data_IF_566204703499
#
_entry.id   IF_566204703499
#
_cell.length_a   1.000
_cell.length_b   1.000
_cell.length_c   1.000
_cell.angle_alpha   90.00
_cell.angle_beta   90.00
_cell.angle_gamma   90.00
#
_symmetry.space_group_name_H-M   'P 1'
#
loop_
_entity.id
_entity.type
_entity.pdbx_description
1 polymer ?
#
# COMPACT_ATOMS: atom_id res chain seq x y z
N UNK A 1 -33.24 27.56 13.10
CA UNK A 1 -32.01 28.46 13.05
C UNK A 1 -30.57 27.95 13.15
N UNK A 2 -29.96 27.53 11.95
CA UNK A 2 -29.25 28.53 11.10
C UNK A 2 -28.97 29.73 12.88
N UNK A 3 -27.48 30.24 12.85
CA UNK A 3 -26.36 30.95 11.85
C UNK A 3 -25.22 30.66 12.56
N UNK A 4 -23.91 30.26 12.31
CA UNK A 4 -22.90 30.06 10.90
C UNK A 4 -21.96 29.64 11.52
N UNK A 5 -20.88 29.47 10.40
CA UNK A 5 -19.36 30.37 10.42
C UNK A 5 -18.04 29.26 11.31
N UNK A 6 -17.52 29.38 10.28
CA UNK A 6 -16.97 28.79 8.81
C UNK A 6 -16.01 28.27 9.25
N UNK A 7 -14.86 27.72 8.04
CA UNK A 7 -14.26 26.24 7.61
C UNK A 7 -12.74 25.94 7.27
N UNK A 8 -12.73 25.08 6.97
CA UNK A 8 -11.53 24.56 5.91
C UNK A 8 -9.97 24.56 6.78
N UNK A 9 -9.54 22.81 6.88
CA UNK A 9 -8.48 22.39 6.51
C UNK A 9 -8.47 21.51 5.44
N UNK A 10 -8.29 22.13 3.73
CA UNK A 10 -8.08 21.67 2.60
C UNK A 10 -6.74 21.73 2.80
N UNK A 11 -6.17 20.51 2.71
CA UNK A 11 -4.92 20.80 1.93
C UNK A 11 -4.49 21.22 1.01
N UNK A 12 -3.55 22.49 1.07
CA UNK A 12 -3.23 23.34 -0.20
C UNK A 12 -2.90 23.00 -1.46
N UNK A 13 -3.08 22.21 -2.12
CA UNK A 13 -2.65 22.29 -3.54
C UNK A 13 -2.34 23.77 -4.53
N UNK A 14 -0.96 24.18 -3.71
CA UNK A 14 -0.77 25.28 -4.91
C UNK A 14 0.84 25.63 -4.58
N UNK A 15 1.80 25.16 -5.44
CA UNK A 15 2.87 25.67 -5.95
C UNK A 15 3.23 24.33 -7.01
N UNK A 16 2.59 24.11 -8.38
CA UNK A 16 3.27 23.14 -9.41
C UNK A 16 2.15 24.13 -10.73
N UNK A 17 2.61 25.21 -10.69
CA UNK A 17 2.59 26.05 -11.71
C UNK A 17 3.84 26.90 -12.28
N UNK A 18 4.72 26.62 -12.29
CA UNK A 18 6.45 27.00 -12.90
C UNK A 18 6.92 26.04 -13.12
N UNK A 19 6.84 25.55 -14.20
CA UNK A 19 7.68 24.71 -15.19
C UNK A 19 6.80 24.00 -16.33
N UNK A 20 7.61 24.50 -17.87
CA UNK A 20 6.52 23.64 -18.92
C UNK A 20 5.30 24.65 -19.22
N UNK A 21 5.08 25.66 -19.71
CA UNK A 21 3.61 25.90 -20.32
C UNK A 21 3.56 24.91 -21.92
N UNK A 22 2.62 24.40 -21.14
CA UNK A 22 2.56 22.94 -22.58
C UNK A 22 1.07 23.58 -22.77
N UNK A 23 1.36 24.17 -24.63
CA UNK A 23 -0.27 24.76 -25.07
C UNK A 23 -1.29 23.67 -24.97
N UNK A 24 -2.03 23.66 -23.78
CA UNK A 24 -3.40 23.01 -23.97
C UNK A 24 -4.45 23.68 -24.99
N UNK A 25 -4.37 22.95 -25.99
CA UNK A 25 -5.85 22.99 -27.32
C UNK A 25 -7.04 22.79 -26.83
N UNK A 26 -7.72 23.61 -26.91
CA UNK A 26 -8.96 23.82 -25.88
C UNK A 26 -10.07 24.24 -27.50
N UNK A 27 -10.93 23.53 -27.68
CA UNK A 27 -12.44 24.07 -28.60
C UNK A 27 -12.94 24.11 -27.70
N UNK A 28 -14.01 24.73 -27.50
CA UNK A 28 -15.36 25.50 -27.10
C UNK A 28 -16.39 24.37 -27.04
N UNK A 29 -17.37 24.62 -26.06
CA UNK A 29 -18.75 24.45 -26.05
C UNK A 29 -18.97 23.44 -24.98
N UNK A 30 -19.20 23.75 -24.04
CA UNK A 30 -19.62 22.59 -22.53
C UNK A 30 -19.17 21.80 -22.10
N UNK A 31 -17.63 21.75 -22.52
CA UNK A 31 -16.24 20.58 -21.92
C UNK A 31 -15.88 21.32 -20.28
N UNK A 32 -16.45 20.42 -19.65
CA UNK A 32 -15.89 20.33 -18.18
C UNK A 32 -14.35 20.57 -17.90
N UNK A 33 -13.76 21.13 -18.00
CA UNK A 33 -12.53 21.97 -17.40
C UNK A 33 -11.26 20.76 -17.24
N UNK A 34 -12.10 19.59 -16.36
CA UNK A 34 -11.68 18.47 -16.00
C UNK A 34 -10.48 17.46 -16.57
N UNK A 35 -11.47 17.67 -17.86
CA UNK A 35 -10.57 16.42 -19.07
C UNK A 35 -9.50 16.87 -19.43
N UNK A 36 -8.34 16.19 -19.45
CA UNK A 36 -7.20 16.78 -20.36
C UNK A 36 -7.18 15.98 -21.59
N UNK A 37 -6.60 16.78 -22.70
CA UNK A 37 -6.47 15.83 -23.85
C UNK A 37 -5.39 16.91 -24.55
N UNK A 38 -4.41 15.41 -25.08
CA UNK A 38 -2.69 16.02 -25.91
C UNK A 38 -2.71 15.26 -27.20
N UNK A 39 -2.73 15.84 -28.31
CA UNK A 39 -2.69 15.66 -29.56
C UNK A 39 -1.05 15.28 -30.18
N UNK A 40 -0.18 14.07 -30.86
CA UNK A 40 1.14 14.47 -31.27
C UNK A 40 1.12 14.05 -32.36
N UNK A 41 1.45 14.19 -33.23
CA UNK A 41 1.94 13.76 -34.98
C UNK A 41 3.38 13.15 -34.79
N UNK A 42 4.01 12.45 -34.58
CA UNK A 42 5.45 12.16 -35.26
C UNK A 42 5.62 11.12 -36.37
N UNK A 43 6.74 11.87 -36.96
CA UNK A 43 7.62 11.88 -38.13
C UNK A 43 8.39 10.64 -38.66
N UNK A 44 7.71 9.87 -37.49
CA UNK A 44 9.21 8.24 -37.32
C UNK A 44 10.70 8.87 -37.64
N UNK A 45 11.35 10.04 -37.69
CA UNK A 45 12.32 10.36 -37.59
C UNK A 45 12.81 10.65 -36.35
N UNK A 46 12.41 10.71 -35.63
CA UNK A 46 12.58 10.59 -34.16
C UNK A 46 11.89 12.38 -33.80
N UNK A 47 11.41 12.95 -34.38
CA UNK A 47 10.56 14.46 -33.86
C UNK A 47 9.02 14.08 -34.08
N UNK A 48 8.45 14.93 -33.06
CA UNK A 48 7.16 14.79 -32.66
C UNK A 48 6.77 16.63 -32.21
N UNK A 49 5.69 16.96 -33.16
CA UNK A 49 4.50 18.18 -33.02
C UNK A 49 3.63 17.49 -32.15
N UNK A 50 2.69 18.89 -31.89
CA UNK A 50 1.37 18.77 -31.13
C UNK A 50 0.83 19.19 -32.48
N UNK A 51 -0.48 18.33 -32.10
CA UNK A 51 -1.38 18.28 -33.41
C UNK A 51 -2.64 18.73 -32.83
N UNK A 52 -4.08 19.32 -34.01
CA UNK A 52 -5.40 19.77 -33.13
C UNK A 52 -5.89 17.97 -32.97
N UNK A 53 -6.78 18.21 -32.07
CA UNK A 53 -7.63 16.95 -32.29
C UNK A 53 -9.07 16.94 -33.04
N UNK A 54 -8.20 15.90 -34.25
CA UNK A 54 -9.16 15.74 -35.46
C UNK A 54 -9.09 13.83 -35.05
N UNK A 55 -8.28 13.40 -34.88
CA UNK A 55 -8.44 11.79 -34.21
C UNK A 55 -8.36 10.88 -36.02
N UNK A 56 -7.66 11.82 -36.54
CA UNK A 56 -7.69 11.09 -38.32
C UNK A 56 -6.10 10.12 -38.04
N UNK A 57 -5.73 9.29 -38.79
CA UNK A 57 -4.78 8.42 -38.60
C UNK A 57 -4.03 9.02 -39.26
N UNK A 58 -2.48 8.31 -38.91
CA UNK A 58 -1.15 8.90 -40.14
C UNK A 58 -1.25 8.17 -41.74
N UNK A 59 -0.20 9.25 -42.15
CA UNK A 59 0.07 8.38 -43.01
C UNK A 59 1.08 8.23 -43.62
N UNK A 60 1.59 6.60 -44.27
CA UNK A 60 2.97 5.90 -44.49
C UNK A 60 4.02 6.05 -43.17
N UNK A 61 4.87 6.47 -43.26
CA UNK A 61 5.86 6.54 -41.39
C UNK A 61 5.18 7.18 -40.42
N UNK A 62 4.57 8.47 -40.89
CA UNK A 62 4.00 9.62 -39.63
C UNK A 62 2.91 8.28 -38.81
N UNK A 63 2.64 8.53 -37.56
CA UNK A 63 1.69 8.26 -36.42
C UNK A 63 1.17 9.55 -35.92
N UNK A 64 -0.03 8.93 -34.99
CA UNK A 64 -0.70 10.11 -34.60
C UNK A 64 -1.11 9.41 -32.86
N UNK A 65 -0.78 9.95 -32.26
CA UNK A 65 -0.92 9.84 -30.54
C UNK A 65 -2.30 10.63 -30.05
N UNK A 66 -3.23 9.92 -29.70
CA UNK A 66 -4.28 11.01 -29.05
C UNK A 66 -4.68 10.54 -27.73
N UNK A 67 -4.39 11.19 -26.37
CA UNK A 67 -4.31 10.69 -24.70
C UNK A 67 -5.59 11.37 -24.36
N UNK A 68 -6.74 10.52 -22.99
CA UNK A 68 -7.46 11.50 -22.64
C UNK A 68 -7.48 10.93 -21.17
N UNK A 69 -7.00 12.18 -20.39
CA UNK A 69 -6.83 12.17 -18.97
C UNK A 69 -8.36 12.15 -18.68
N UNK A 70 -9.10 11.27 -17.85
CA UNK A 70 -10.02 11.28 -17.47
C UNK A 70 -9.94 12.23 -15.68
N UNK A 71 -10.44 12.51 -15.32
CA UNK A 71 -10.08 13.29 -13.86
C UNK A 71 -10.59 12.44 -13.09
N UNK A 72 -9.65 12.63 -12.07
CA UNK A 72 -10.09 11.72 -10.47
C UNK A 72 -11.00 12.63 -9.54
N UNK A 73 -12.34 11.96 -9.10
CA UNK A 73 -13.56 12.35 -8.60
C UNK A 73 -14.50 11.30 -8.13
N UNK A 74 -14.95 12.03 -7.48
CA UNK A 74 -16.76 11.06 -7.25
C UNK A 74 -17.93 10.49 -8.68
N UNK A 75 -17.01 10.68 -9.49
CA UNK A 75 -17.95 10.45 -10.68
C UNK A 75 -18.33 8.86 -11.01
N UNK A 76 -19.53 8.44 -11.23
CA UNK A 76 -20.04 7.63 -11.80
C UNK A 76 -19.17 6.64 -13.32
N UNK A 77 -19.03 5.47 -13.39
CA UNK A 77 -18.58 5.26 -14.86
C UNK A 77 -19.54 5.82 -15.84
N UNK A 78 -20.77 6.11 -15.71
CA UNK A 78 -21.52 6.82 -16.60
C UNK A 78 -21.28 8.21 -16.84
N UNK A 79 -20.53 8.57 -16.29
CA UNK A 79 -19.89 10.41 -16.52
C UNK A 79 -18.43 10.31 -17.48
N UNK A 80 -18.00 9.08 -16.85
CA UNK A 80 -16.92 8.79 -17.90
C UNK A 80 -16.77 8.47 -19.69
N UNK A 81 -18.06 7.99 -19.38
CA UNK A 81 -18.34 7.51 -20.77
C UNK A 81 -19.08 8.58 -21.21
N UNK A 82 -20.03 9.63 -20.83
CA UNK A 82 -20.15 10.67 -20.90
C UNK A 82 -19.06 11.73 -21.73
N UNK A 83 -18.10 11.61 -20.96
CA UNK A 83 -17.25 12.70 -21.29
C UNK A 83 -16.40 11.93 -22.68
N UNK A 84 -16.10 10.70 -22.66
CA UNK A 84 -15.78 9.96 -23.66
C UNK A 84 -16.19 9.64 -25.17
N UNK A 85 -17.66 9.58 -24.92
CA UNK A 85 -18.60 10.09 -25.89
C UNK A 85 -18.59 11.02 -26.70
N UNK A 86 -18.43 12.36 -26.13
CA UNK A 86 -18.49 13.73 -26.44
C UNK A 86 -17.01 14.27 -27.06
N UNK A 87 -15.87 13.69 -26.90
CA UNK A 87 -14.46 13.58 -27.18
C UNK A 87 -14.18 12.77 -28.02
N UNK A 88 -14.53 11.68 -28.67
CA UNK A 88 -13.89 10.49 -29.44
C UNK A 88 -15.19 10.27 -30.45
N UNK A 89 -16.27 10.55 -30.00
CA UNK A 89 -17.46 10.41 -31.71
C UNK A 89 -17.92 11.88 -31.83
N UNK A 90 -18.28 11.71 -33.08
CA UNK A 90 -17.13 11.46 -34.16
C UNK A 90 -15.81 11.38 -34.21
N UNK A 91 -15.31 10.74 -34.73
CA UNK A 91 -15.64 9.09 -35.78
C UNK A 91 -15.91 7.53 -35.38
N UNK A 92 -15.54 7.61 -33.92
CA UNK A 92 -15.41 6.08 -33.38
C UNK A 92 -16.67 5.57 -32.81
N UNK A 93 -17.12 4.56 -32.72
CA UNK A 93 -18.18 4.11 -32.32
C UNK A 93 -18.92 4.09 -30.98
N UNK A 94 -19.78 4.13 -30.82
CA UNK A 94 -20.36 4.12 -29.16
C UNK A 94 -19.50 2.31 -29.06
N UNK A 95 -20.00 1.48 -29.40
CA UNK A 95 -19.37 0.17 -29.18
C UNK A 95 -17.51 0.38 -28.64
N UNK A 96 -16.73 0.82 -29.37
CA UNK A 96 -15.52 1.19 -29.04
C UNK A 96 -15.44 2.33 -28.06
N UNK A 97 -15.96 3.17 -27.60
CA UNK A 97 -15.65 3.86 -27.09
C UNK A 97 -16.34 3.21 -25.31
N UNK A 98 -17.29 2.71 -25.19
CA UNK A 98 -17.37 1.13 -24.27
C UNK A 98 -16.70 0.12 -24.40
N UNK A 99 -16.01 -0.34 -25.12
CA UNK A 99 -14.29 -0.68 -24.36
C UNK A 99 -13.85 -0.13 -24.09
N UNK A 100 -13.33 0.87 -24.17
CA UNK A 100 -12.37 1.54 -23.48
C UNK A 100 -12.92 2.27 -22.28
N UNK A 101 -13.80 2.54 -22.09
CA UNK A 101 -14.41 3.06 -20.50
C UNK A 101 -14.64 1.70 -19.54
N UNK A 102 -15.28 0.63 -20.10
CA UNK A 102 -15.91 -0.59 -19.15
C UNK A 102 -14.65 -1.03 -18.27
N UNK A 103 -14.81 -1.57 -17.02
CA UNK A 103 -14.41 -2.01 -16.30
C UNK A 103 -13.70 -3.43 -16.30
N UNK A 104 -12.50 -3.87 -15.95
CA UNK A 104 -11.92 -5.21 -16.20
C UNK A 104 -11.00 -5.41 -16.91
N UNK A 105 -9.65 -6.65 -17.33
CA UNK A 105 -9.05 -6.76 -18.26
C UNK A 105 -9.60 -6.95 -19.44
N UNK A 106 -9.23 -6.47 -20.91
CA UNK A 106 -9.51 -6.97 -21.89
C UNK A 106 -8.52 -6.75 -22.91
N UNK A 107 -9.07 -7.65 -23.95
CA UNK A 107 -8.02 -7.68 -24.96
C UNK A 107 -8.69 -8.43 -26.21
N UNK A 108 -8.56 -7.76 -27.30
CA UNK A 108 -9.47 -8.06 -28.46
C UNK A 108 -9.20 -7.00 -29.94
N UNK A 109 -9.66 -7.33 -30.86
CA UNK A 109 -9.76 -6.64 -32.35
C UNK A 109 -11.15 -6.22 -32.42
N UNK A 110 -11.41 -4.53 -32.45
CA UNK A 110 -12.53 -4.18 -33.21
C UNK A 110 -12.47 -2.92 -34.10
N UNK A 111 -12.73 -3.49 -35.34
CA UNK A 111 -12.94 -2.83 -36.40
C UNK A 111 -11.32 -2.45 -36.74
N UNK A 112 -10.48 -3.74 -36.68
CA UNK A 112 -9.52 -4.00 -37.60
C UNK A 112 -8.03 -3.30 -36.44
N UNK A 113 -9.01 -2.04 -35.38
CA UNK A 113 -7.84 -1.68 -34.30
C UNK A 113 -7.64 -3.16 -33.26
N UNK A 114 -6.52 -3.15 -32.63
CA UNK A 114 -6.40 -3.82 -31.28
C UNK A 114 -7.01 -3.25 -30.08
N UNK A 115 -8.01 -3.59 -29.38
CA UNK A 115 -8.35 -2.41 -28.36
C UNK A 115 -7.85 -3.77 -26.73
N UNK A 116 -6.64 -3.08 -26.05
CA UNK A 116 -6.74 -3.51 -24.77
C UNK A 116 -6.90 -2.73 -23.83
N UNK A 117 -7.39 -3.46 -22.31
CA UNK A 117 -8.02 -2.08 -21.19
C UNK A 117 -7.29 -2.93 -20.10
N UNK A 118 -6.43 -2.17 -19.05
CA UNK A 118 -6.38 -2.75 -17.47
C UNK A 118 -7.03 -1.65 -16.61
N UNK A 119 -8.68 -1.79 -16.89
CA UNK A 119 -9.56 -1.08 -16.03
C UNK A 119 -9.54 -1.76 -14.77
N UNK A 120 -8.97 -0.72 -13.03
CA UNK A 120 -8.90 -1.73 -11.76
C UNK A 120 -10.46 -1.65 -11.47
N UNK A 121 -11.65 -2.37 -11.27
CA UNK A 121 -12.89 -1.73 -10.61
C UNK A 121 -12.23 -0.87 -9.30
N UNK A 122 -13.30 0.18 -8.72
CA UNK A 122 -13.16 0.99 -7.77
C UNK A 122 -13.38 2.56 -7.68
N UNK A 123 -13.20 3.26 -6.56
CA UNK A 123 -13.91 4.32 -6.82
C UNK A 123 -12.78 5.09 -7.41
N UNK A 124 -12.72 6.05 -8.61
CA UNK A 124 -11.99 6.95 -8.75
C UNK A 124 -11.52 7.99 -8.50
N UNK A 125 -11.55 8.14 -7.04
CA UNK A 125 -10.90 8.35 -6.09
C UNK A 125 -10.09 8.38 -5.53
N UNK A 126 -9.49 6.68 -5.43
CA UNK A 126 -8.56 6.00 -4.99
C UNK A 126 -7.31 5.96 -5.52
N UNK A 127 -6.05 6.26 -5.16
CA UNK A 127 -5.11 6.35 -5.47
C UNK A 127 -4.57 4.76 -5.98
N UNK A 128 -5.25 3.85 -5.93
CA UNK A 128 -4.83 2.68 -5.82
C UNK A 128 -5.86 1.96 -7.43
N UNK A 129 -6.71 3.23 -7.75
CA UNK A 129 -7.35 2.67 -8.62
C UNK A 129 -7.02 2.84 -10.12
N UNK A 130 -6.34 2.07 -10.95
CA UNK A 130 -5.36 3.13 -12.32
C UNK A 130 -6.28 2.39 -13.12
N UNK A 131 -6.45 2.81 -14.28
CA UNK A 131 -7.24 2.47 -15.74
C UNK A 131 -6.21 3.09 -16.85
N UNK A 132 -6.05 2.12 -17.62
CA UNK A 132 -5.73 2.20 -18.65
C UNK A 132 -6.19 1.52 -20.04
N UNK A 133 -6.92 2.11 -20.90
CA UNK A 133 -7.01 1.46 -22.29
C UNK A 133 -6.69 2.27 -23.40
N UNK A 134 -6.55 1.25 -24.24
CA UNK A 134 -5.78 1.64 -25.27
C UNK A 134 -6.36 1.10 -26.86
N UNK A 135 -6.55 1.97 -28.12
CA UNK A 135 -6.84 1.51 -29.11
C UNK A 135 -5.29 1.70 -30.07
N UNK A 136 -4.91 0.68 -30.76
CA UNK A 136 -3.96 0.99 -31.81
C UNK A 136 -4.46 -0.06 -32.99
N UNK A 137 -4.07 0.86 -34.00
CA UNK A 137 -4.16 0.57 -35.16
C UNK A 137 -2.51 0.98 -35.64
N UNK A 138 -2.44 0.73 -37.36
CA UNK A 138 -1.16 0.78 -37.69
C UNK A 138 -0.50 2.28 -37.84
N UNK A 139 -1.62 3.39 -38.07
CA UNK A 139 -0.66 4.48 -37.92
C UNK A 139 -1.42 5.76 -36.55
N UNK A 140 -1.87 5.16 -35.76
CA UNK A 140 -2.55 6.09 -34.83
C UNK A 140 -2.84 5.08 -33.32
N UNK A 141 -2.02 5.62 -32.25
CA UNK A 141 -2.87 5.15 -30.92
C UNK A 141 -4.00 6.66 -30.23
N UNK A 142 -4.97 5.83 -29.29
CA UNK A 142 -5.51 6.68 -28.68
C UNK A 142 -5.48 5.71 -27.51
N UNK A 143 -5.02 6.34 -26.41
CA UNK A 143 -4.93 6.18 -25.22
C UNK A 143 -6.20 6.92 -23.76
N UNK A 144 -6.84 5.86 -23.12
CA UNK A 144 -7.30 6.81 -21.96
C UNK A 144 -6.88 6.49 -20.84
N UNK A 145 -6.90 6.99 -20.03
CA UNK A 145 -6.23 7.38 -18.78
C UNK A 145 -6.92 7.68 -17.44
N UNK A 146 -7.36 7.06 -16.25
CA UNK A 146 -7.48 8.01 -14.89
C UNK A 146 -6.92 8.36 -14.22
N UNK A 147 -6.71 10.12 -13.93
CA UNK A 147 -6.19 10.96 -13.45
C UNK A 147 -4.73 10.94 -14.48
N UNK A 148 -4.02 11.76 -13.67
CA UNK A 148 -1.97 12.48 -14.59
C UNK A 148 -1.63 10.78 -14.61
N UNK A 149 -0.74 10.95 -15.90
CA UNK A 149 0.07 9.85 -15.84
C UNK A 149 0.98 10.89 -16.18
N UNK A 150 2.35 10.35 -14.91
CA UNK A 150 3.46 11.00 -15.32
C UNK A 150 4.66 10.29 -16.34
N UNK A 151 5.43 10.86 -16.48
CA UNK A 151 6.33 10.70 -18.07
C UNK A 151 5.40 10.36 -19.38
N UNK A 152 4.84 10.89 -19.46
CA UNK A 152 3.76 10.87 -20.74
C UNK A 152 4.93 11.83 -21.94
N UNK A 153 5.32 12.55 -21.45
CA UNK A 153 6.48 13.57 -21.89
C UNK A 153 7.51 12.86 -22.76
N UNK A 154 8.01 13.47 -23.93
CA UNK A 154 9.24 13.13 -24.79
C UNK A 154 10.03 14.35 -24.64
N UNK A 155 11.24 13.71 -24.51
CA UNK A 155 12.34 14.87 -24.39
C UNK A 155 13.20 14.57 -26.06
N UNK A 156 13.80 15.55 -26.76
CA UNK A 156 14.46 15.72 -27.49
C UNK A 156 15.58 14.94 -27.41
N UNK A 157 16.29 14.34 -27.79
CA UNK A 157 17.90 13.74 -27.63
C UNK A 157 18.48 14.92 -27.57
N UNK A 158 19.15 15.20 -26.25
CA UNK A 158 20.44 16.13 -25.59
C UNK A 158 19.91 17.22 -25.05
N UNK A 159 18.00 17.51 -24.81
CA UNK A 159 17.72 18.20 -23.82
C UNK A 159 17.17 17.36 -22.53
N UNK A 160 18.37 16.96 -21.91
CA UNK A 160 18.05 16.27 -20.47
C UNK A 160 18.01 17.39 -19.19
N UNK A 161 17.12 17.53 -18.38
CA UNK A 161 17.06 18.67 -17.32
C UNK A 161 18.36 17.98 -16.61
N UNK A 162 18.23 16.63 -16.56
CA UNK A 162 19.65 16.24 -15.74
C UNK A 162 20.81 16.70 -16.37
N UNK A 163 21.58 17.13 -17.04
CA UNK A 163 22.79 17.57 -18.10
C UNK A 163 23.52 18.85 -17.55
N UNK A 164 22.76 19.55 -16.92
CA UNK A 164 22.77 20.68 -15.94
C UNK A 164 22.83 20.58 -14.69
N UNK A 165 23.71 21.00 -13.84
CA UNK A 165 24.06 20.53 -12.91
C UNK A 165 23.31 21.76 -11.83
N UNK A 166 21.93 21.20 -11.27
CA UNK A 166 21.52 21.54 -10.13
C UNK A 166 21.51 22.13 -8.48
N UNK A 167 21.60 23.38 -7.99
CA UNK A 167 21.72 23.46 -6.54
C UNK A 167 20.78 23.61 -6.12
N UNK A 168 20.78 23.00 -4.92
CA UNK A 168 19.76 23.02 -3.84
C UNK A 168 19.37 24.25 -3.05
N UNK A 169 18.08 25.01 -2.63
CA UNK A 169 18.03 25.87 -1.83
C UNK A 169 18.76 25.90 -0.79
N UNK A 170 19.94 26.83 -0.01
CA UNK A 170 20.50 26.78 0.64
C UNK A 170 22.23 27.13 0.06
N UNK A 171 22.72 26.73 -1.17
CA UNK A 171 23.69 27.07 -1.29
C UNK A 171 24.05 27.95 -2.06
N UNK A 172 25.00 28.86 -2.21
CA UNK A 172 25.28 29.64 -3.00
C UNK A 172 24.90 29.22 -4.62
N UNK A 173 23.53 29.66 -4.92
CA UNK A 173 23.76 29.76 -6.65
C UNK A 173 24.83 30.27 -7.51
N UNK A 174 25.98 29.37 -8.26
CA UNK A 174 26.39 29.93 -9.38
C UNK A 174 25.39 30.35 -10.56
N UNK A 175 26.14 31.09 -11.51
CA UNK A 175 25.17 31.94 -12.51
C UNK A 175 24.81 30.91 -13.11
N UNK A 176 23.47 30.01 -13.43
CA UNK A 176 23.19 29.23 -14.37
C UNK A 176 22.79 28.27 -13.36
N UNK A 177 22.50 27.83 -12.25
CA UNK A 177 22.33 26.71 -11.85
C UNK A 177 20.57 26.86 -11.38
N UNK A 178 20.01 25.94 -12.27
CA UNK A 178 18.52 25.56 -11.52
C UNK A 178 18.29 24.87 -10.11
N UNK A 179 17.78 25.97 -9.64
CA UNK A 179 17.15 25.63 -7.90
C UNK A 179 16.41 24.72 -8.49
N UNK A 180 16.24 23.21 -7.36
CA UNK A 180 15.25 22.40 -7.09
C UNK A 180 15.00 22.64 -6.14
N UNK A 181 13.20 22.59 -5.49
CA UNK A 181 12.69 22.69 -4.18
C UNK A 181 12.91 21.36 -3.57
N UNK A 182 13.41 21.71 -2.39
CA UNK A 182 13.77 20.16 -1.07
C UNK A 182 12.66 18.94 -1.58
N UNK A 183 11.39 19.56 -1.72
CA UNK A 183 10.35 18.89 -2.11
C UNK A 183 10.25 18.04 -3.07
N UNK A 184 10.45 18.84 -4.02
CA UNK A 184 10.90 17.91 -5.75
C UNK A 184 11.79 17.27 -5.63
N UNK A 185 13.19 17.51 -5.05
CA UNK A 185 14.33 16.80 -4.58
C UNK A 185 13.76 15.44 -3.84
N UNK A 186 13.60 15.41 -2.56
CA UNK A 186 12.79 14.01 -2.21
C UNK A 186 11.40 13.41 -3.15
N UNK A 187 10.84 13.94 -3.69
CA UNK A 187 10.06 13.62 -4.82
C UNK A 187 11.27 12.35 -6.27
N UNK A 188 11.83 13.34 -6.59
CA UNK A 188 12.99 12.90 -7.61
C UNK A 188 13.51 11.47 -7.09
N UNK A 189 14.26 11.49 -5.93
CA UNK A 189 14.83 10.74 -4.76
C UNK A 189 14.22 9.59 -4.27
N UNK A 190 12.85 9.87 -4.26
CA UNK A 190 11.81 8.91 -4.16
C UNK A 190 11.61 7.43 -5.07
N UNK A 191 11.64 8.44 -6.20
CA UNK A 191 11.44 8.13 -7.60
C UNK A 191 12.73 7.34 -7.97
N UNK A 192 12.70 5.86 -8.41
CA UNK A 192 13.98 5.26 -9.25
C UNK A 192 14.20 5.61 -10.62
N UNK A 193 13.62 6.52 -10.90
CA UNK A 193 13.60 6.91 -12.25
C UNK A 193 12.85 8.71 -12.70
N UNK A 194 14.11 9.44 -13.58
CA UNK A 194 13.84 10.28 -13.68
C UNK A 194 12.57 11.34 -14.66
N UNK A 195 11.96 12.07 -14.86
CA UNK A 195 10.54 12.13 -15.02
C UNK A 195 10.57 12.47 -16.82
N UNK A 196 11.50 13.29 -16.58
CA UNK A 196 11.96 13.80 -18.46
C UNK A 196 13.22 13.81 -19.28
N UNK A 197 13.88 12.60 -17.93
CA UNK A 197 15.81 12.42 -18.68
C UNK A 197 16.07 11.97 -19.70
N UNK A 198 15.53 11.04 -20.32
CA UNK A 198 16.11 10.10 -21.22
C UNK A 198 14.66 9.28 -21.94
N UNK A 199 13.59 9.69 -22.37
CA UNK A 199 12.67 9.06 -23.17
C UNK A 199 12.73 9.73 -24.33
N UNK A 200 13.14 8.69 -25.60
CA UNK A 200 13.33 8.76 -26.60
C UNK A 200 11.95 9.38 -27.27
N UNK A 201 12.14 10.11 -28.36
CA UNK A 201 10.98 10.22 -29.55
C UNK A 201 11.14 8.75 -29.96
N UNK A 202 9.35 8.53 -29.91
CA UNK A 202 9.27 7.26 -30.92
C UNK A 202 9.37 7.41 -32.40
N UNK A 203 10.04 6.31 -32.73
CA UNK A 203 9.74 5.80 -34.32
C UNK A 203 8.84 5.20 -35.24
N UNK A 204 8.12 5.03 -33.87
CA UNK A 204 7.19 3.53 -34.47
C UNK A 204 5.96 3.62 -34.07
N UNK A 205 4.86 3.18 -34.32
CA UNK A 205 3.64 2.76 -33.45
C UNK A 205 4.07 1.89 -32.51
N UNK A 206 5.14 0.50 -32.76
CA UNK A 206 5.16 -0.48 -32.01
C UNK A 206 6.46 0.33 -30.47
N UNK A 207 7.19 1.09 -31.04
CA UNK A 207 7.72 1.60 -29.91
C UNK A 207 7.13 2.64 -29.01
N UNK A 208 5.90 3.62 -30.23
CA UNK A 208 5.16 4.30 -28.92
C UNK A 208 4.30 3.44 -28.13
N UNK A 209 3.85 1.94 -28.42
CA UNK A 209 3.13 1.31 -27.55
C UNK A 209 3.90 0.99 -26.37
N UNK A 210 5.00 0.38 -26.30
CA UNK A 210 6.11 0.04 -25.49
C UNK A 210 6.59 0.69 -24.43
N UNK A 211 6.76 2.63 -25.17
CA UNK A 211 6.86 3.31 -24.51
C UNK A 211 5.66 3.44 -23.27
N UNK A 212 4.26 3.35 -23.61
CA UNK A 212 2.67 3.98 -22.96
C UNK A 212 3.37 2.61 -22.03
N UNK A 213 3.19 1.54 -22.43
CA UNK A 213 3.00 -0.03 -21.34
C UNK A 213 4.21 0.34 -20.55
N UNK A 214 5.23 0.76 -21.01
CA UNK A 214 6.55 0.72 -19.77
C UNK A 214 5.77 2.03 -18.56
N UNK A 215 5.82 3.06 -19.46
CA UNK A 215 4.88 4.42 -18.34
C UNK A 215 3.89 3.72 -17.24
N UNK A 216 3.47 2.85 -17.60
CA UNK A 216 2.26 2.60 -16.88
C UNK A 216 2.51 1.49 -15.75
N UNK A 217 3.68 0.80 -16.23
CA UNK A 217 4.26 -0.27 -15.24
C UNK A 217 5.04 0.10 -14.42
N UNK A 218 5.84 1.52 -15.21
CA UNK A 218 6.98 2.75 -14.01
C UNK A 218 5.84 3.07 -13.18
N UNK A 219 4.16 3.83 -13.43
CA UNK A 219 3.67 4.12 -12.45
C UNK A 219 3.08 3.26 -11.50
N UNK A 220 2.78 2.03 -11.65
CA UNK A 220 2.77 0.92 -11.10
C UNK A 220 3.77 0.66 -10.39
N UNK A 221 5.14 0.78 -10.50
CA UNK A 221 6.25 0.43 -9.88
C UNK A 221 6.50 1.47 -8.49
N UNK A 222 6.00 2.79 -8.75
CA UNK A 222 6.01 3.96 -7.94
C UNK A 222 5.20 3.40 -6.92
N UNK A 223 4.06 3.33 -6.85
CA UNK A 223 3.15 3.06 -5.69
C UNK A 223 3.51 1.79 -5.16
N UNK A 224 4.37 0.50 -5.62
CA UNK A 224 4.61 -0.09 -4.87
C UNK A 224 5.66 0.17 -3.88
N UNK A 225 6.67 1.32 -4.78
CA UNK A 225 8.07 1.10 -3.71
C UNK A 225 7.13 2.25 -2.28
N UNK A 226 6.32 2.93 -2.68
CA UNK A 226 6.03 3.66 -1.85
C UNK A 226 5.23 3.29 -0.77
N UNK A 227 4.48 2.48 -1.11
CA UNK A 227 3.65 1.25 0.31
C UNK A 227 4.58 0.51 0.66
N UNK A 228 5.84 0.09 0.21
CA UNK A 228 6.62 -0.75 0.36
C UNK A 228 7.84 0.30 1.74
N UNK A 229 8.29 1.66 0.97
CA UNK A 229 8.74 2.54 2.15
C UNK A 229 7.60 3.08 3.70
N UNK A 230 6.27 2.90 3.00
CA UNK A 230 5.63 3.08 4.16
C UNK A 230 5.46 2.15 5.42
N UNK A 231 5.30 0.79 4.90
CA UNK A 231 5.38 -0.33 5.46
C UNK A 231 6.63 -0.42 6.54
N UNK A 232 8.22 -0.38 5.78
CA UNK A 232 8.85 -0.26 6.47
C UNK A 232 9.34 0.93 7.82
N UNK A 233 8.77 2.08 7.52
CA UNK A 233 8.63 3.13 8.57
C UNK A 233 7.66 2.58 9.68
N UNK A 234 6.32 2.38 9.16
CA UNK A 234 5.70 1.69 10.19
C UNK A 234 6.18 0.68 11.31
N UNK A 235 6.73 -0.30 10.64
CA UNK A 235 8.09 -1.61 11.13
C UNK A 235 8.61 -0.99 11.96
N UNK A 236 9.61 -0.18 11.75
CA UNK A 236 10.49 0.32 12.50
C UNK A 236 9.80 1.37 13.98
N UNK A 237 8.69 1.84 13.68
CA UNK A 237 7.69 3.00 14.41
C UNK A 237 7.23 1.25 15.33
N UNK A 238 6.94 0.25 15.37
CA UNK A 238 6.56 -0.84 16.02
C UNK A 238 7.69 -1.23 16.87
N UNK A 239 8.79 -1.22 16.14
CA UNK A 239 9.69 -2.06 16.76
C UNK A 239 10.30 -1.05 17.87
N UNK A 240 10.32 0.41 17.96
CA UNK A 240 11.09 1.26 18.81
C UNK A 240 9.10 1.92 19.72
N UNK A 241 8.76 1.42 19.22
CA UNK A 241 7.29 1.92 19.92
C UNK A 241 6.44 1.04 20.66
N UNK A 242 6.64 1.73 22.38
CA UNK A 242 5.80 1.44 23.55
C UNK A 242 4.43 0.59 23.17
N UNK A 243 3.95 0.23 24.33
CA UNK A 243 2.58 -0.65 24.10
C UNK A 243 1.47 0.70 24.15
N UNK A 244 1.62 1.81 23.83
CA UNK A 244 0.91 3.03 23.40
C UNK A 244 0.60 2.90 21.91
N UNK A 245 1.84 2.83 21.41
CA UNK A 245 2.02 3.02 19.70
C UNK A 245 1.02 2.11 19.29
N UNK A 246 1.31 0.53 19.76
CA UNK A 246 0.68 -0.63 19.16
C UNK A 246 -0.68 -0.82 19.29
N UNK A 247 -1.33 0.15 20.56
CA UNK A 247 -2.56 0.61 20.81
C UNK A 247 -3.09 1.48 19.85
N UNK A 248 -2.42 2.50 19.57
CA UNK A 248 -2.88 3.53 18.54
C UNK A 248 -3.15 2.84 17.45
N UNK A 249 -2.54 2.29 16.50
CA UNK A 249 -2.31 1.79 15.68
C UNK A 249 -3.49 0.41 14.97
N UNK A 250 -4.25 -0.34 15.96
CA UNK A 250 -5.05 -1.04 15.86
C UNK A 250 -6.43 0.03 15.99
N UNK A 251 -6.50 1.46 16.64
CA UNK A 251 -7.58 2.12 16.67
C UNK A 251 -7.97 2.84 15.32
N UNK A 252 -6.48 3.37 14.73
CA UNK A 252 -6.93 3.50 13.21
C UNK A 252 -6.74 2.98 11.78
N UNK A 253 -6.71 1.60 12.25
CA UNK A 253 -7.08 0.26 11.47
C UNK A 253 -6.35 0.26 10.54
N UNK A 254 -4.54 0.75 10.46
CA UNK A 254 -3.71 1.33 9.59
C UNK A 254 -3.31 0.14 8.75
N UNK A 255 -3.20 -1.27 9.50
CA UNK A 255 -2.85 -2.33 8.99
C UNK A 255 -3.70 -3.04 8.09
N UNK A 256 -5.35 -2.95 8.45
CA UNK A 256 -6.14 -3.05 7.39
C UNK A 256 -6.61 -2.68 6.00
N UNK A 257 -6.21 -1.14 6.81
CA UNK A 257 -6.63 -0.38 5.18
C UNK A 257 -5.06 -0.54 4.22
N UNK A 258 -3.96 -0.83 4.44
CA UNK A 258 -2.75 -1.00 4.02
C UNK A 258 -3.15 -2.62 3.53
N UNK A 259 -3.21 -3.26 3.81
CA UNK A 259 -3.66 -4.53 3.64
C UNK A 259 -4.80 -4.92 1.89
N UNK A 260 -5.66 -3.57 2.58
CA UNK A 260 -6.75 -3.76 1.17
C UNK A 260 -6.11 -2.56 0.49
N UNK A 261 -5.07 -1.88 0.15
CA UNK A 261 -4.96 -1.63 -0.60
C UNK A 261 -3.41 -1.80 -1.45
N UNK A 262 -2.98 -2.85 -0.97
CA UNK A 262 -2.13 -3.81 -1.15
C UNK A 262 -2.75 -4.68 -2.22
N UNK A 263 -3.87 -5.23 -2.35
CA UNK A 263 -5.07 -6.06 -2.59
C UNK A 263 -5.27 -5.06 -3.51
N UNK A 264 -5.78 -4.02 -3.92
CA UNK A 264 -6.69 -3.54 -5.09
C UNK A 264 -5.36 -3.31 -6.00
N UNK A 265 -4.02 -2.95 -5.34
CA UNK A 265 -3.31 -2.95 -6.43
C UNK A 265 -2.99 -3.99 -6.95
N UNK A 266 -3.03 -5.22 -6.43
CA UNK A 266 -1.82 -6.47 -6.75
C UNK A 266 -3.36 -6.87 -7.82
N UNK A 267 -4.61 -6.66 -7.73
CA UNK A 267 -5.42 -6.60 -8.64
C UNK A 267 -5.42 -5.88 -10.33
N UNK A 268 -5.31 -4.86 -10.14
CA UNK A 268 -3.93 -3.91 -11.32
C UNK A 268 -3.02 -4.70 -11.81
N UNK A 269 -2.09 -5.38 -11.09
CA UNK A 269 -1.27 -5.57 -11.74
C UNK A 269 -1.27 -7.06 -12.18
N UNK A 270 -2.51 -8.09 -11.85
CA UNK A 270 -2.89 -9.15 -12.32
C UNK A 270 -3.77 -9.09 -13.55
N UNK A 271 -4.31 -7.79 -13.91
CA UNK A 271 -4.74 -7.51 -14.90
C UNK A 271 -3.77 -6.97 -16.20
N UNK A 272 -2.86 -6.53 -16.10
CA UNK A 272 -1.98 -6.45 -16.79
C UNK A 272 -1.29 -7.85 -17.15
N UNK A 273 -0.91 -8.19 -16.09
CA UNK A 273 -0.48 -9.77 -16.06
C UNK A 273 -1.28 -10.66 -17.01
N UNK A 274 -2.11 -10.56 -16.96
CA UNK A 274 -3.74 -11.36 -18.40
C UNK A 274 -3.48 -10.55 -19.71
N UNK A 275 -3.59 -9.34 -19.73
CA UNK A 275 -3.27 -8.58 -20.75
C UNK A 275 -2.33 -8.28 -21.49
N UNK A 276 -1.34 -7.65 -21.43
CA UNK A 276 -0.17 -7.45 -21.98
C UNK A 276 0.76 -8.85 -22.85
N UNK A 277 0.56 -9.96 -22.19
CA UNK A 277 1.43 -11.17 -23.05
C UNK A 277 0.18 -10.66 -24.44
N UNK A 278 -1.18 -10.85 -23.86
CA UNK A 278 -1.81 -11.01 -25.39
C UNK A 278 -2.09 -10.05 -25.95
N UNK A 279 -1.17 -8.76 -25.71
CA UNK A 279 -1.19 -7.81 -26.69
C UNK A 279 0.31 -8.26 -26.87
N UNK A 280 1.12 -8.39 -26.50
CA UNK A 280 2.43 -8.76 -27.69
C UNK A 280 2.16 -9.79 -28.52
N UNK A 281 1.56 -10.97 -28.14
CA UNK A 281 1.16 -12.06 -29.17
C UNK A 281 0.07 -11.56 -30.22
N UNK A 282 -0.60 -10.56 -29.95
CA UNK A 282 -1.65 -10.19 -31.14
C UNK A 282 -1.14 -8.98 -31.96
N UNK A 283 0.16 -8.40 -31.59
CA UNK A 283 0.81 -7.20 -32.05
C UNK A 283 2.07 -7.67 -32.69
N UNK A 284 2.88 -9.20 -32.23
CA UNK A 284 4.06 -10.02 -32.90
C UNK A 284 3.48 -10.63 -34.60
N UNK A 285 2.27 -10.70 -34.54
CA UNK A 285 1.65 -11.15 -36.16
C UNK A 285 1.53 -10.20 -36.41
N UNK A 286 1.62 -8.76 -36.88
CA UNK A 286 1.83 -7.71 -37.58
C UNK A 286 2.33 -7.46 -38.09
N UNK A 287 2.64 -7.22 -39.41
CA UNK A 287 3.87 -6.47 -39.81
C UNK A 287 4.53 -4.96 -39.68
N UNK A 288 3.65 -4.25 -38.85
CA UNK A 288 4.18 -2.70 -38.10
C UNK A 288 4.74 -3.12 -36.80
N UNK A 289 4.86 -4.18 -36.15
CA UNK A 289 5.40 -4.39 -35.22
C UNK A 289 6.68 -4.95 -35.18
N UNK A 290 7.65 -4.51 -34.58
CA UNK A 290 9.54 -4.88 -34.79
C UNK A 290 9.70 -5.64 -33.67
N UNK A 291 10.52 -6.15 -34.58
CA UNK A 291 10.62 -7.42 -33.48
C UNK A 291 11.83 -7.18 -32.12
N UNK A 292 12.12 -6.34 -32.18
CA UNK A 292 12.45 -5.36 -31.23
C UNK A 292 12.03 -5.41 -30.25
N UNK A 293 10.83 -4.35 -30.36
CA UNK A 293 9.78 -3.67 -29.70
C UNK A 293 9.10 -5.00 -29.08
N UNK A 294 9.53 -6.59 -29.42
CA UNK A 294 8.45 -7.66 -28.96
C UNK A 294 9.08 -7.98 -27.78
N UNK A 295 10.65 -7.99 -28.12
CA UNK A 295 11.72 -8.24 -27.30
C UNK A 295 11.36 -7.54 -25.99
N UNK A 296 11.15 -6.21 -26.23
CA UNK A 296 11.54 -4.90 -25.16
C UNK A 296 9.91 -5.32 -24.40
N UNK A 297 9.04 -5.84 -25.11
CA UNK A 297 7.36 -5.76 -24.46
C UNK A 297 7.40 -6.96 -23.33
N UNK A 298 7.94 -8.19 -23.79
CA UNK A 298 8.63 -9.09 -23.28
C UNK A 298 9.18 -9.26 -21.87
N UNK A 299 10.33 -8.19 -22.08
CA UNK A 299 10.70 -7.45 -20.69
C UNK A 299 10.29 -6.94 -19.46
N UNK A 300 9.60 -5.83 -20.23
CA UNK A 300 8.19 -5.34 -19.66
C UNK A 300 7.44 -5.98 -18.85
N UNK A 301 6.72 -7.14 -19.54
CA UNK A 301 5.90 -8.09 -18.78
C UNK A 301 6.71 -9.38 -18.02
N UNK A 302 8.25 -9.22 -17.89
CA UNK A 302 8.91 -10.07 -17.14
C UNK A 302 8.83 -8.96 -15.48
N UNK A 303 9.14 -7.63 -16.09
CA UNK A 303 9.40 -6.48 -15.01
C UNK A 303 7.94 -6.78 -13.91
N UNK A 304 6.71 -6.68 -15.25
CA UNK A 304 5.68 -6.67 -14.47
C UNK A 304 5.52 -8.14 -13.28
N UNK A 305 5.86 -9.02 -14.17
CA UNK A 305 6.07 -10.22 -12.74
C UNK A 305 6.52 -10.26 -11.95
N UNK A 306 8.10 -9.71 -11.31
CA UNK A 306 8.84 -9.41 -10.61
C UNK A 306 7.98 -8.63 -9.56
N UNK A 307 7.09 -7.21 -9.79
CA UNK A 307 6.47 -6.75 -9.27
C UNK A 307 5.44 -6.92 -8.47
N UNK A 308 4.71 -7.98 -9.11
CA UNK A 308 3.74 -8.82 -8.89
C UNK A 308 4.10 -9.78 -7.12
N UNK A 309 5.17 -10.51 -7.79
CA UNK A 309 5.85 -11.49 -6.83
C UNK A 309 6.33 -10.49 -5.57
N UNK A 310 6.78 -9.29 -5.64
CA UNK A 310 7.28 -8.56 -4.71
C UNK A 310 5.75 -7.92 -3.63
N UNK A 311 4.93 -7.54 -4.82
CA UNK A 311 3.59 -6.88 -3.67
C UNK A 311 2.97 -8.40 -3.23
N UNK A 312 3.39 -9.64 -3.43
CA UNK A 312 2.68 -10.75 -2.65
C UNK A 312 3.78 -10.83 -1.30
N UNK A 313 4.97 -10.55 -1.39
CA UNK A 313 5.91 -10.62 -0.29
C UNK A 313 5.16 -9.42 0.68
N UNK A 314 5.19 -8.15 -0.05
CA UNK A 314 4.37 -7.09 0.96
C UNK A 314 3.08 -7.32 1.62
N UNK A 315 2.34 -7.89 0.90
CA UNK A 315 0.81 -8.52 1.49
C UNK A 315 1.13 -9.56 2.52
N UNK A 316 1.87 -10.46 2.52
CA UNK A 316 2.41 -11.48 3.33
C UNK A 316 2.95 -10.83 4.94
N UNK A 317 4.09 -10.14 4.71
CA UNK A 317 4.23 -8.72 5.63
C UNK A 317 3.21 -8.44 6.66
N UNK A 318 2.39 -7.70 5.75
CA UNK A 318 1.37 -7.11 6.19
C UNK A 318 0.69 -7.74 7.52
N UNK A 319 -0.04 -9.07 6.58
CA UNK A 319 -0.74 -10.24 7.37
C UNK A 319 0.22 -10.72 8.51
N UNK A 320 1.93 -10.46 8.41
CA UNK A 320 1.95 -10.90 9.80
C UNK A 320 2.23 -9.76 10.92
N UNK A 321 2.16 -8.66 10.36
CA UNK A 321 2.53 -8.09 11.34
C UNK A 321 1.12 -7.43 12.19
N UNK A 322 0.10 -7.58 11.26
CA UNK A 322 -1.78 -7.53 11.60
C UNK A 322 -1.59 -8.59 12.86
N UNK A 323 -1.32 -10.18 12.24
CA UNK A 323 -1.43 -11.47 13.47
C UNK A 323 -0.64 -10.90 14.62
N UNK A 324 0.51 -10.45 14.30
CA UNK A 324 1.49 -10.09 15.53
C UNK A 324 0.66 -8.92 16.74
N UNK A 325 -0.14 -7.90 16.31
CA UNK A 325 -1.03 -6.11 16.91
C UNK A 325 -1.97 -7.65 17.25
N UNK A 326 -2.91 -8.42 16.69
CA UNK A 326 -3.82 -8.73 17.41
C UNK A 326 -3.77 -9.77 18.26
N UNK A 327 -2.12 -10.92 18.26
CA UNK A 327 -1.86 -11.76 19.89
C UNK A 327 -1.50 -11.09 20.42
N UNK A 328 -0.76 -9.42 20.40
CA UNK A 328 -0.60 -8.75 21.40
C UNK A 328 -1.68 -8.27 21.95
N UNK A 329 -3.24 -7.74 21.56
CA UNK A 329 -4.04 -7.03 21.85
C UNK A 329 -4.79 -8.16 22.77
N UNK A 330 -4.68 -9.39 22.47
CA UNK A 330 -5.15 -10.39 23.03
C UNK A 330 -4.62 -10.71 24.38
N UNK A 331 -3.17 -10.68 24.29
CA UNK A 331 -2.54 -10.71 25.88
C UNK A 331 -2.69 -9.73 26.77
N UNK A 332 -3.45 -8.52 26.29
CA UNK A 332 -3.39 -7.00 27.01
C UNK A 332 -4.56 -7.46 27.96
N UNK A 333 -5.64 -8.38 26.69
CA UNK A 333 -6.81 -9.05 26.97
C UNK A 333 -6.84 -9.67 28.69
N UNK A 334 -6.29 -10.77 27.88
CA UNK A 334 -6.05 -11.61 29.10
C UNK A 334 -5.65 -11.36 30.22
N UNK A 335 -4.45 -10.59 30.17
CA UNK A 335 -3.88 -9.63 31.48
C UNK A 335 -4.49 -9.41 32.31
N UNK A 336 -6.09 -8.56 31.46
CA UNK A 336 -6.74 -7.48 32.23
C UNK A 336 -7.67 -8.43 33.05
N UNK A 337 -7.81 -9.28 32.20
CA UNK A 337 -8.87 -10.22 32.73
C UNK A 337 -8.42 -11.26 33.61
N UNK A 338 -7.20 -11.34 33.78
CA UNK A 338 -6.42 -12.37 34.90
C UNK A 338 -6.14 -10.89 36.34
N UNK A 339 -6.69 -9.75 35.91
CA UNK A 339 -6.52 -8.93 37.46
C UNK A 339 -8.12 -8.98 37.67
N UNK A 340 -9.10 -8.79 37.06
CA UNK A 340 -10.55 -8.91 37.47
C UNK A 340 -11.08 -9.81 37.97
N UNK A 341 -10.29 -11.27 37.34
CA UNK A 341 -10.30 -12.64 38.14
C UNK A 341 -10.10 -12.55 39.43
N UNK A 342 -8.66 -12.19 39.79
CA UNK A 342 -8.17 -12.09 40.77
C UNK A 342 -8.71 -11.35 41.53
N UNK A 343 -9.09 -9.61 41.77
CA UNK A 343 -9.55 -8.91 42.23
C UNK A 343 -11.49 -9.73 42.75
N UNK A 344 -12.19 -10.33 41.75
CA UNK A 344 -13.13 -11.23 41.77
C UNK A 344 -12.63 -12.32 43.03
N UNK A 345 -12.09 -12.79 42.93
CA UNK A 345 -12.09 -13.79 43.75
C UNK A 345 -11.48 -13.56 45.53
N UNK A 346 -11.08 -12.51 45.69
CA UNK A 346 -10.58 -11.37 46.90
C UNK A 346 -11.77 -11.21 47.43
N UNK A 347 -13.00 -10.64 46.69
CA UNK A 347 -13.83 -9.18 46.97
C UNK A 347 -15.10 -10.20 47.52
N UNK A 348 -15.60 -11.18 46.28
CA UNK A 348 -16.82 -12.54 46.53
C UNK A 348 -16.97 -12.37 47.82
N UNK A 349 -15.76 -13.18 48.07
CA UNK A 349 -16.25 -14.31 49.99
C UNK A 349 -16.06 -12.79 51.04
N UNK A 350 -14.98 -12.13 51.22
CA UNK A 350 -15.21 -10.59 51.56
C UNK A 350 -16.95 -10.00 51.61
N UNK A 351 -17.57 -10.01 50.59
CA UNK A 351 -18.74 -9.51 49.90
C UNK A 351 -19.91 -10.45 50.68
N UNK A 352 -19.77 -11.74 50.77
CA UNK A 352 -20.21 -12.37 51.37
C UNK A 352 -20.33 -12.50 53.22
N UNK A 353 -19.01 -12.17 53.58
CA UNK A 353 -19.05 -12.11 55.12
C UNK A 353 -19.69 -10.54 55.20
N UNK A 354 -19.65 -10.11 54.60
CA UNK A 354 -19.88 -8.52 55.02
C UNK A 354 -21.67 -8.27 54.50
N UNK A 355 -22.20 -9.14 53.66
CA UNK A 355 -23.18 -9.51 53.79
C UNK A 355 -24.26 -9.76 55.00
N UNK A 356 -23.45 -10.89 55.13
CA UNK A 356 -24.52 -11.77 56.42
C UNK A 356 -24.16 -11.24 57.46
N UNK A 357 -23.00 -10.23 57.80
CA UNK A 357 -23.22 -9.56 58.99
C UNK A 357 -23.60 -8.30 58.87
N UNK A 358 -23.98 -7.65 57.74
CA UNK A 358 -25.01 -6.53 57.39
C UNK A 358 -26.37 -6.71 57.25
N UNK A 359 -26.72 -7.46 57.29
CA UNK A 359 -28.35 -8.04 57.37
C UNK A 359 -28.48 -7.97 58.26
N UNK A 360 -29.52 -6.58 58.80
CA UNK A 360 -30.42 -6.64 60.03
C UNK A 360 -31.49 -7.48 60.88
N UNK A 361 -30.70 -8.76 60.67
CA UNK A 361 -31.70 -10.43 61.51
C UNK A 361 -31.37 -10.68 62.74
N UNK A 362 -32.10 -11.21 63.23
CA UNK A 362 -31.10 -11.73 64.76
C UNK A 362 -30.92 -12.94 64.67
N UNK A 363 -29.76 -13.32 65.53
CA UNK A 363 -29.47 -14.42 66.07
C UNK A 363 -28.05 -14.89 65.21
N UNK A 364 -27.60 -13.75 64.67
CA UNK A 364 -25.75 -13.46 63.83
C UNK A 364 -24.74 -13.82 64.84
N UNK A 365 -24.37 -14.77 65.04
CA UNK A 365 -22.95 -14.63 66.06
C UNK A 365 -22.33 -13.71 66.14
N UNK A 366 -21.67 -13.53 67.70
CA UNK A 366 -20.78 -11.86 67.78
C UNK A 366 -21.63 -11.01 67.84
N UNK A 367 -23.15 -10.68 67.86
CA UNK A 367 -24.63 -9.21 67.71
C UNK A 367 -24.92 -9.61 69.24
N UNK A 368 -24.77 -9.99 70.21
CA UNK A 368 -25.44 -10.23 71.44
C UNK A 368 -26.28 -8.69 72.44
N UNK A 369 -27.44 -9.12 72.41
CA UNK A 369 -28.01 -8.38 72.77
C UNK A 369 -28.48 -9.28 73.79
N UNK A 370 -27.62 -9.21 75.16
CA UNK A 370 -28.18 -9.53 76.59
C UNK A 370 -27.34 -10.67 77.04
N UNK A 371 -25.58 -11.12 76.86
CA UNK A 371 -24.94 -11.91 77.67
C UNK A 371 -23.26 -11.70 77.68
N UNK A 372 -22.54 -11.64 79.14
CA UNK A 372 -21.40 -11.24 79.24
C UNK A 372 -20.73 -12.25 78.55
N UNK A 373 -19.62 -11.93 77.75
CA UNK A 373 -18.49 -13.27 77.30
C UNK A 373 -18.47 -12.50 75.35
N UNK A 374 -18.29 -11.34 75.14
CA UNK A 374 -18.02 -11.15 73.33
C UNK A 374 -18.31 -9.68 73.35
N UNK A 375 -17.04 -9.02 74.27
CA UNK A 375 -16.71 -7.55 73.63
C UNK A 375 -16.58 -6.69 72.49
N UNK A 376 -15.51 -8.17 71.81
CA UNK A 376 -15.16 -7.90 70.61
C UNK A 376 -15.37 -8.89 69.59
N UNK A 377 -16.98 -8.71 69.07
CA UNK A 377 -17.33 -8.96 67.88
C UNK A 377 -16.66 -8.60 66.44
N UNK A 378 -16.89 -7.40 66.42
CA UNK A 378 -16.16 -6.80 65.40
C UNK A 378 -14.93 -7.21 65.00
N UNK A 379 -13.94 -7.50 65.82
CA UNK A 379 -12.59 -7.65 66.03
C UNK A 379 -12.71 -9.38 65.64
N UNK A 380 -13.42 -9.94 65.69
CA UNK A 380 -13.52 -11.33 65.89
C UNK A 380 -13.95 -11.79 63.69
N UNK A 381 -14.87 -10.78 63.22
CA UNK A 381 -15.03 -10.85 62.04
C UNK A 381 -14.22 -9.83 61.29
N UNK A 382 -13.34 -9.17 61.99
CA UNK A 382 -11.87 -8.62 61.23
C UNK A 382 -10.88 -9.80 60.51
N UNK A 383 -10.87 -10.49 61.87
CA UNK A 383 -10.08 -11.75 62.21
C UNK A 383 -10.42 -12.81 60.71
N UNK A 384 -11.59 -12.93 61.14
CA UNK A 384 -11.89 -13.82 60.07
C UNK A 384 -11.65 -13.26 58.43
N UNK A 385 -11.87 -12.07 58.19
CA UNK A 385 -11.56 -11.82 56.79
C UNK A 385 -10.56 -11.44 56.84
N UNK A 386 -9.36 -10.96 57.37
CA UNK A 386 -8.04 -11.40 57.38
C UNK A 386 -7.42 -12.43 56.87
N UNK A 387 -7.99 -13.44 57.94
CA UNK A 387 -7.51 -15.24 57.43
C UNK A 387 -7.84 -15.73 56.41
N UNK A 388 -9.36 -14.70 55.55
CA UNK A 388 -9.76 -15.38 54.23
C UNK A 388 -8.92 -14.97 53.24
N UNK A 389 -8.38 -13.64 53.22
CA UNK A 389 -8.07 -12.77 52.37
C UNK A 389 -6.38 -13.56 52.43
N UNK A 390 -5.74 -13.94 53.55
CA UNK A 390 -4.49 -14.60 53.93
C UNK A 390 -4.10 -16.03 53.29
N UNK A 391 -5.68 -16.71 53.28
CA UNK A 391 -5.77 -18.01 52.98
C UNK A 391 -5.56 -18.12 51.25
N UNK A 392 -6.64 -17.10 50.45
CA UNK A 392 -6.57 -16.92 49.21
C UNK A 392 -4.97 -16.14 48.62
N UNK A 393 -4.69 -15.53 48.96
CA UNK A 393 -3.22 -15.30 48.50
C UNK A 393 -2.00 -15.98 48.70
N UNK A 394 -1.90 -17.24 49.49
CA UNK A 394 -1.25 -18.24 50.04
C UNK A 394 -1.63 -18.84 48.89
N UNK A 395 -3.13 -19.34 48.85
CA UNK A 395 -3.38 -20.33 47.62
C UNK A 395 -3.28 -19.85 46.19
N UNK A 396 -2.69 -18.35 46.02
CA UNK A 396 -2.46 -17.98 44.91
C UNK A 396 -0.94 -17.99 44.75
N UNK A 397 -0.12 -17.35 45.78
CA UNK A 397 1.36 -17.57 45.45
C UNK A 397 2.09 -18.65 45.33
N UNK A 398 1.28 -20.14 46.35
CA UNK A 398 1.71 -21.11 46.13
C UNK A 398 2.01 -21.75 44.64
N UNK A 399 1.27 -22.15 43.51
CA UNK A 399 1.45 -22.82 42.30
C UNK A 399 2.76 -22.08 42.04
N UNK A 400 2.76 -20.77 41.72
CA UNK A 400 3.57 -19.61 41.43
C UNK A 400 5.07 -20.01 42.01
N UNK A 401 5.22 -20.19 43.06
CA UNK A 401 6.61 -20.16 43.93
C UNK A 401 7.16 -22.17 43.51
N UNK A 402 5.96 -22.87 43.93
CA UNK A 402 6.00 -24.11 43.33
C UNK A 402 6.89 -23.94 42.06
N UNK A 403 6.10 -24.03 40.99
CA UNK A 403 6.96 -23.99 39.42
C UNK A 403 8.37 -23.06 39.50
N UNK A 404 8.62 -22.22 39.99
CA UNK A 404 9.88 -21.49 40.49
C UNK A 404 10.76 -22.47 41.10
N UNK A 405 10.66 -22.91 41.89
CA UNK A 405 11.24 -24.25 43.24
C UNK A 405 11.45 -25.22 41.88
N UNK A 406 10.43 -26.02 41.64
CA UNK A 406 11.00 -26.89 40.29
C UNK A 406 11.61 -26.94 39.05
N UNK A 407 11.40 -25.69 38.64
CA UNK A 407 12.26 -25.17 37.70
C UNK A 407 13.85 -25.11 38.07
N UNK A 408 14.19 -24.13 39.32
CA UNK A 408 15.49 -24.02 39.69
C UNK A 408 16.20 -25.42 40.14
N UNK A 409 14.76 -26.27 40.63
CA UNK A 409 15.71 -27.76 41.02
C UNK A 409 16.05 -27.96 39.95
N UNK A 410 15.52 -28.18 38.75
CA UNK A 410 15.93 -29.48 37.54
C UNK A 410 17.17 -28.32 37.10
N UNK A 411 17.64 -27.18 36.90
CA UNK A 411 18.82 -26.55 36.21
C UNK A 411 19.59 -27.07 37.52
N UNK A 412 19.48 -27.21 38.93
CA UNK A 412 20.29 -27.18 39.70
C UNK A 412 20.74 -29.06 39.32
N UNK A 413 20.24 -29.78 39.56
CA UNK A 413 20.36 -31.47 38.65
C UNK A 413 20.99 -31.43 37.61
N UNK A 414 20.68 -30.65 36.85
CA UNK A 414 21.65 -31.06 35.11
C UNK A 414 22.78 -29.90 35.36
N UNK A 415 23.50 -29.29 36.14
CA UNK A 415 24.78 -28.87 36.60
C UNK A 415 25.43 -30.18 37.03
N UNK A 416 24.68 -30.79 37.90
CA UNK A 416 25.14 -31.94 39.05
C UNK A 416 25.46 -33.20 38.07
N UNK A 417 25.26 -32.84 36.54
CA UNK A 417 24.88 -34.41 35.61
C UNK A 417 27.02 -33.63 34.19
N UNK A 418 27.07 -32.25 34.47
CA UNK A 418 28.33 -31.83 33.75
C UNK A 418 29.55 -31.82 34.01
N UNK A 419 29.48 -32.25 35.62
CA UNK A 419 31.13 -32.52 36.77
C UNK A 419 31.92 -33.75 36.57
N UNK A 420 30.83 -34.53 35.89
CA UNK A 420 31.26 -35.78 35.85
C UNK A 420 31.92 -36.91 34.41
N UNK A 421 32.00 -36.07 33.19
CA UNK A 421 32.80 -36.70 31.67
C UNK A 421 33.79 -35.93 31.80
N UNK A 422 35.16 -36.56 32.00
CA UNK A 422 36.50 -36.11 31.61
C UNK A 422 36.16 -37.12 29.74
N UNK A 423 36.32 -36.16 29.14
CA UNK A 423 36.84 -36.52 27.91
C UNK A 423 38.17 -37.06 27.32
N UNK A 424 37.99 -38.49 27.10
CA UNK A 424 39.22 -39.47 26.68
C UNK A 424 39.14 -38.98 25.60
N UNK A 425 40.67 -38.51 25.06
CA UNK A 425 41.28 -38.14 23.80
C UNK A 425 41.59 -39.16 22.77
N UNK A 426 40.91 -39.40 21.92
CA UNK A 426 41.08 -40.78 21.16
C UNK A 426 42.18 -40.24 19.61
N UNK A 427 43.14 -39.79 19.59
CA UNK A 427 43.68 -39.49 17.68
C UNK A 427 43.45 -40.95 17.01
N UNK A 428 43.08 -40.74 16.19
CA UNK A 428 43.08 -41.21 15.11
C UNK A 428 44.40 -41.18 14.22
N UNK A 429 45.07 -42.18 13.63
CA UNK A 429 46.57 -41.56 12.84
C UNK A 429 45.83 -41.99 11.50
N UNK A 430 46.57 -41.29 10.58
CA UNK A 430 46.34 -42.31 9.34
C UNK A 430 47.30 -43.46 8.19
N UNK A 431 46.69 -43.95 7.87
CA UNK A 431 47.96 -45.04 7.60
C UNK A 431 47.36 -45.06 5.93
N UNK A 432 48.11 -44.96 5.04
CA UNK A 432 48.69 -45.72 4.19
C UNK A 432 48.96 -46.85 3.72
N UNK A 433 48.95 -47.70 2.68
CA UNK A 433 49.71 -48.45 2.02
C UNK A 433 49.32 -49.09 0.75
N UNK A 434 49.99 -49.05 -0.08
CA UNK A 434 49.75 -50.39 -1.24
C UNK A 434 49.63 -51.73 -1.37
N UNK A 435 48.67 -52.39 -2.24
CA UNK A 435 49.01 -52.91 -3.31
C UNK A 435 48.22 -53.44 -4.01
#
# INVERSE_FOLDING_TARGET
>A
MAISGDPDHGFGGGGAALLAAEDFARRGGNFPASVKQRAYRFDGRGNYHTKNWDLAEGAGIEFNWYHVELPKGNHQLAVAAQYLIEILCPPLRLHDILNLVSNGPYVGHVDGALVFRVNSPGPSTSDFTIRLAARVTENSIITVSLGRVPRLGFSPAGQSLLSEIPSVEGEKASAGAIVIPEHVLEFLLTMNHSEEGDNSVPRTVSNLLVHIIDTHVDQIQDIVTKMELELDSVELDLDKGGSTFKKKMLDDKRFPKMHLNLQRLLQVVSYCEQVFPRVKEKCASKSWFGSEDTVSLEELIGRLRRIKENLGFLVNRVIAVQAGLDSWQSEQINRRLYYLSFLSMIFLPLSVVTGVFGMNVGGVPWTKQGGAGIEDGFLNVLIICSLLLLLLLLCFTFPSLYHRFTIWRKQLLSKSRYFGRRPSFRRSVPNYVQI
#
